data_IF_074712891826
#
_entry.id   IF_074712891826
#
_cell.length_a   1.000
_cell.length_b   1.000
_cell.length_c   1.000
_cell.angle_alpha   90.00
_cell.angle_beta   90.00
_cell.angle_gamma   90.00
#
_symmetry.space_group_name_H-M   'P 1'
#
loop_
_entity.id
_entity.type
_entity.pdbx_description
1 polymer ?
#
# COMPACT_ATOMS: atom_id res chain seq x y z
N UNK A 1 -55.57 -26.83 -25.16
CA UNK A 1 -55.17 -26.53 -23.63
C UNK A 1 -53.55 -26.78 -23.43
N UNK A 2 -52.74 -27.07 -24.49
CA UNK A 2 -51.63 -27.05 -24.85
C UNK A 2 -50.49 -25.73 -24.90
N UNK A 3 -51.27 -24.50 -25.03
CA UNK A 3 -50.33 -23.15 -24.79
C UNK A 3 -49.87 -22.96 -23.35
N UNK A 4 -50.64 -22.98 -22.30
CA UNK A 4 -50.11 -22.59 -20.98
C UNK A 4 -48.45 -23.46 -20.59
N UNK A 5 -48.25 -24.81 -20.89
CA UNK A 5 -47.66 -25.35 -20.32
C UNK A 5 -45.93 -25.01 -21.07
N UNK A 6 -46.56 -24.44 -21.73
CA UNK A 6 -45.08 -23.69 -22.38
C UNK A 6 -44.35 -22.51 -22.01
N UNK A 7 -45.33 -21.56 -21.69
CA UNK A 7 -44.52 -20.39 -20.70
C UNK A 7 -44.17 -21.10 -19.53
N UNK A 8 -44.57 -21.99 -18.78
CA UNK A 8 -44.25 -22.04 -17.48
C UNK A 8 -43.05 -22.85 -17.53
N UNK A 9 -42.66 -23.33 -18.25
CA UNK A 9 -41.08 -23.95 -18.68
C UNK A 9 -40.22 -23.47 -19.26
N UNK A 10 -40.80 -22.04 -20.24
CA UNK A 10 -39.72 -21.16 -20.21
C UNK A 10 -39.32 -20.00 -18.95
N UNK A 11 -40.54 -19.61 -18.10
CA UNK A 11 -40.20 -18.82 -17.22
C UNK A 11 -39.22 -19.66 -15.79
N UNK A 12 -38.87 -20.91 -16.00
CA UNK A 12 -38.08 -21.67 -15.02
C UNK A 12 -36.60 -21.33 -15.34
N UNK A 13 -36.35 -21.10 -16.97
CA UNK A 13 -35.24 -20.87 -17.47
C UNK A 13 -34.70 -19.59 -17.02
N UNK A 14 -34.97 -18.97 -16.52
CA UNK A 14 -34.40 -16.99 -16.38
C UNK A 14 -34.11 -17.20 -14.88
N UNK A 15 -34.64 -18.02 -13.70
CA UNK A 15 -34.18 -18.20 -12.47
C UNK A 15 -32.65 -18.93 -12.03
N UNK A 16 -32.28 -19.59 -12.64
CA UNK A 16 -31.20 -20.18 -13.02
C UNK A 16 -29.85 -19.50 -13.00
N UNK A 17 -29.41 -18.92 -13.65
CA UNK A 17 -28.25 -18.02 -14.02
C UNK A 17 -28.08 -16.64 -13.26
N UNK A 18 -28.45 -16.18 -12.35
CA UNK A 18 -28.58 -15.78 -11.27
C UNK A 18 -27.98 -15.79 -9.62
N UNK A 19 -26.44 -15.39 -9.73
CA UNK A 19 -26.28 -15.67 -8.45
C UNK A 19 -25.31 -17.12 -8.08
N UNK A 20 -24.19 -17.15 -9.12
CA UNK A 20 -22.66 -17.09 -9.03
C UNK A 20 -22.01 -15.99 -8.94
N UNK A 21 -22.56 -15.37 -7.67
CA UNK A 21 -21.55 -13.95 -7.32
C UNK A 21 -20.65 -14.86 -6.31
N UNK A 22 -19.44 -15.52 -6.66
CA UNK A 22 -18.12 -15.91 -6.47
C UNK A 22 -17.62 -14.20 -5.86
N UNK A 23 -18.11 -14.14 -4.68
CA UNK A 23 -17.32 -13.33 -3.46
C UNK A 23 -16.15 -14.09 -3.20
N UNK A 24 -15.10 -13.91 -4.07
CA UNK A 24 -13.65 -14.32 -3.32
C UNK A 24 -13.42 -13.86 -2.19
N UNK A 25 -13.95 -14.33 -1.15
CA UNK A 25 -13.39 -13.44 -0.18
C UNK A 25 -11.59 -13.98 -0.16
N UNK A 26 -11.13 -13.31 -0.56
CA UNK A 26 -9.55 -13.47 -0.38
C UNK A 26 -9.26 -13.12 1.13
N UNK A 27 -9.63 -13.82 1.91
CA UNK A 27 -9.00 -14.31 3.14
C UNK A 27 -7.55 -14.12 3.44
N UNK A 28 -6.77 -12.59 3.18
CA UNK A 28 -5.75 -12.57 3.03
C UNK A 28 -5.74 -12.18 4.64
N UNK A 29 -5.65 -13.29 5.33
CA UNK A 29 -4.80 -13.28 6.94
C UNK A 29 -3.31 -12.66 6.46
N UNK A 30 -3.07 -11.39 6.71
CA UNK A 30 -2.02 -10.60 6.36
C UNK A 30 -0.63 -11.45 7.55
N UNK A 31 -0.08 -12.07 5.74
CA UNK A 31 1.38 -12.32 6.44
C UNK A 31 2.01 -11.67 6.97
N UNK A 32 1.65 -10.58 7.55
CA UNK A 32 2.90 -10.09 8.40
C UNK A 32 3.61 -10.58 9.44
N UNK A 33 5.14 -10.86 9.25
CA UNK A 33 5.93 -11.68 9.87
C UNK A 33 5.12 -11.31 11.09
N UNK A 34 5.13 -12.09 12.38
CA UNK A 34 4.77 -11.69 13.42
C UNK A 34 5.67 -10.77 14.64
N UNK A 35 6.75 -10.61 14.08
CA UNK A 35 8.16 -9.98 14.43
C UNK A 35 7.76 -8.48 14.19
N UNK A 36 7.67 -8.41 12.81
CA UNK A 36 7.23 -6.74 12.47
C UNK A 36 5.49 -6.50 12.72
N UNK A 37 4.55 -7.08 12.85
CA UNK A 37 3.90 -6.74 13.78
C UNK A 37 3.84 -6.31 15.32
N UNK A 38 4.60 -6.97 15.67
CA UNK A 38 5.17 -6.62 17.37
C UNK A 38 5.89 -5.24 17.78
N UNK A 39 6.94 -5.02 16.40
CA UNK A 39 7.80 -3.84 16.53
C UNK A 39 6.48 -2.68 15.79
N UNK A 40 5.52 -2.59 15.03
CA UNK A 40 4.46 -1.81 14.74
C UNK A 40 4.04 -1.38 15.72
N UNK A 41 3.47 -2.18 16.71
CA UNK A 41 1.98 -2.23 17.95
C UNK A 41 2.83 -1.19 18.86
N UNK A 42 4.21 -0.56 18.99
CA UNK A 42 4.84 0.03 19.52
C UNK A 42 5.56 1.40 19.31
N UNK A 43 5.06 1.18 18.03
CA UNK A 43 5.61 2.89 17.44
C UNK A 43 4.47 3.66 17.74
N UNK A 44 4.80 5.10 18.42
CA UNK A 44 4.02 6.09 18.51
C UNK A 44 4.12 7.32 16.84
N UNK A 45 3.31 7.61 16.15
CA UNK A 45 3.37 8.87 15.34
C UNK A 45 3.11 9.71 15.31
N UNK A 46 4.23 10.67 15.77
CA UNK A 46 3.67 12.04 16.39
C UNK A 46 2.92 13.11 14.70
N UNK A 47 1.94 13.42 14.66
CA UNK A 47 1.92 14.59 13.71
C UNK A 47 3.02 15.57 13.17
N UNK A 48 3.34 15.56 11.86
CA UNK A 48 4.48 15.96 11.04
C UNK A 48 4.41 17.29 10.26
N UNK A 49 4.69 18.74 10.64
CA UNK A 49 4.70 19.88 10.28
C UNK A 49 5.55 19.55 8.81
N UNK A 50 6.32 18.61 8.59
CA UNK A 50 6.81 18.55 7.08
C UNK A 50 6.17 17.07 6.08
N UNK A 51 5.16 16.70 7.00
CA UNK A 51 4.77 15.40 6.16
C UNK A 51 5.88 14.20 6.74
N UNK A 52 5.50 13.43 5.63
CA UNK A 52 6.42 11.99 6.18
C UNK A 52 7.30 11.55 4.41
N UNK A 53 8.39 10.69 4.17
CA UNK A 53 9.43 10.79 3.35
C UNK A 53 8.83 8.77 3.18
N UNK A 54 8.52 8.48 2.66
CA UNK A 54 8.16 7.10 2.34
C UNK A 54 9.25 6.49 1.24
N UNK A 55 10.32 6.01 1.30
CA UNK A 55 11.13 5.26 0.54
C UNK A 55 10.71 3.70 0.09
N UNK A 56 11.71 2.94 -1.06
CA UNK A 56 11.44 1.88 -1.50
C UNK A 56 12.41 1.43 -2.18
N UNK A 57 13.28 -0.23 -1.87
CA UNK A 57 13.52 -0.97 -2.59
C UNK A 57 13.26 -2.05 -2.42
N UNK A 58 13.58 -3.23 -3.98
CA UNK A 58 13.39 -4.30 -3.72
C UNK A 58 14.38 -5.14 -2.67
N UNK A 59 13.58 -6.12 -2.24
CA UNK A 59 14.42 -7.18 -1.13
C UNK A 59 13.85 -8.37 -1.84
N UNK A 60 14.64 -9.31 -2.44
CA UNK A 60 14.25 -10.73 -2.86
C UNK A 60 12.87 -10.55 -3.83
N UNK A 61 12.00 -11.30 -3.39
CA UNK A 61 10.07 -11.01 -4.70
C UNK A 61 9.81 -10.00 -3.94
N UNK A 62 9.73 -9.40 -2.91
CA UNK A 62 9.25 -8.20 -2.34
C UNK A 62 9.82 -6.72 -1.93
N UNK A 63 9.00 -5.70 -1.43
CA UNK A 63 9.71 -4.38 -1.15
C UNK A 63 10.03 -4.41 0.27
N UNK A 64 11.01 -3.55 0.76
CA UNK A 64 11.02 -3.55 1.76
C UNK A 64 11.00 -1.28 1.51
N UNK A 65 9.81 -1.37 2.23
CA UNK A 65 9.83 0.19 2.88
C UNK A 65 10.53 0.75 3.70
N UNK A 66 10.52 2.31 4.13
CA UNK A 66 11.02 3.32 4.96
C UNK A 66 10.41 4.17 5.14
N UNK A 67 10.18 4.83 6.26
CA UNK A 67 9.10 5.83 6.28
C UNK A 67 9.93 6.64 7.54
N UNK A 68 10.43 8.06 7.57
CA UNK A 68 11.12 9.16 7.61
C UNK A 68 10.21 10.11 7.96
N UNK A 69 10.46 11.00 9.11
CA UNK A 69 9.70 12.53 9.04
C UNK A 69 10.54 13.17 8.09
N UNK A 70 10.05 14.26 7.40
CA UNK A 70 10.20 15.05 6.39
C UNK A 70 11.19 16.39 7.13
N UNK A 71 12.17 16.04 6.44
CA UNK A 71 12.86 17.34 6.80
C UNK A 71 13.37 18.34 5.60
N UNK A 72 14.79 19.58 5.85
CA UNK A 72 15.21 20.46 5.17
C UNK A 72 16.35 19.75 4.28
N UNK A 73 16.50 18.72 4.43
CA UNK A 73 17.78 17.68 4.01
C UNK A 73 17.53 16.84 3.78
N UNK A 74 18.25 16.54 2.39
CA UNK A 74 18.28 14.75 1.89
C UNK A 74 19.05 13.57 2.29
N UNK A 75 17.73 12.35 2.58
CA UNK A 75 18.71 11.59 3.31
C UNK A 75 19.54 10.33 2.66
N UNK A 76 20.34 10.06 3.37
CA UNK A 76 21.35 9.00 2.68
C UNK A 76 20.62 7.98 2.51
N UNK A 77 21.23 7.33 1.21
CA UNK A 77 21.01 5.31 1.57
C UNK A 77 21.13 4.94 2.92
N UNK A 78 22.18 4.84 3.53
CA UNK A 78 22.29 4.53 4.70
C UNK A 78 21.64 4.36 5.40
N UNK A 79 21.30 5.96 5.68
CA UNK A 79 20.05 6.24 6.78
C UNK A 79 18.62 5.72 6.10
N UNK A 80 18.25 5.75 5.20
CA UNK A 80 16.84 5.15 4.55
C UNK A 80 16.90 3.74 4.85
N UNK A 81 18.21 2.71 4.65
CA UNK A 81 17.77 1.24 4.78
C UNK A 81 18.05 0.62 6.23
N UNK A 82 18.95 2.00 7.05
CA UNK A 82 19.41 1.40 8.31
C UNK A 82 18.05 1.84 9.53
N UNK A 83 17.28 2.34 8.70
CA UNK A 83 15.91 3.19 9.58
C UNK A 83 14.81 1.75 10.50
N UNK A 84 14.85 2.10 11.61
CA UNK A 84 13.92 1.28 12.56
C UNK A 84 12.52 1.53 12.40
N UNK A 85 12.26 2.11 11.07
CA UNK A 85 10.72 2.19 11.34
C UNK A 85 10.95 1.70 9.57
N UNK A 86 10.57 0.44 9.23
CA UNK A 86 11.01 0.27 8.11
C UNK A 86 10.03 -1.44 8.48
N UNK A 87 9.62 -1.47 7.11
CA UNK A 87 8.62 -2.85 6.97
C UNK A 87 8.70 -3.49 5.73
N UNK A 88 8.86 -4.88 5.32
CA UNK A 88 8.76 -5.55 4.10
C UNK A 88 7.59 -5.96 4.22
N UNK A 89 7.20 -6.14 2.11
CA UNK A 89 5.90 -6.33 1.67
C UNK A 89 4.54 -5.06 1.80
N UNK A 90 3.88 -4.88 0.86
CA UNK A 90 2.64 -3.77 0.68
C UNK A 90 2.00 -3.84 1.92
N UNK A 91 1.42 -4.89 2.46
CA UNK A 91 0.33 -5.56 3.08
C UNK A 91 1.11 -5.11 4.50
N UNK A 92 2.41 -4.98 5.43
CA UNK A 92 3.12 -4.63 6.28
C UNK A 92 3.17 -3.00 5.78
N UNK A 93 3.47 -2.43 5.04
CA UNK A 93 2.84 -0.68 5.02
C UNK A 93 2.04 -0.61 5.10
N UNK A 94 0.87 -1.22 4.02
CA UNK A 94 -0.64 -0.61 4.63
C UNK A 94 -1.14 -0.56 6.20
N UNK A 95 -0.24 -1.80 6.93
CA UNK A 95 -0.64 -1.76 8.46
C UNK A 95 -0.23 -0.14 9.19
N UNK A 96 1.21 -0.65 8.39
CA UNK A 96 2.43 1.05 9.10
C UNK A 96 1.57 2.56 8.69
N UNK A 97 0.73 2.58 7.23
CA UNK A 97 0.20 3.69 7.23
C UNK A 97 -0.94 4.40 7.75
N UNK A 98 -1.60 2.77 8.01
CA UNK A 98 -2.55 3.25 9.02
C UNK A 98 -2.80 3.69 10.57
N UNK A 99 -1.91 3.69 10.11
CA UNK A 99 -1.07 4.67 12.14
C UNK A 99 -0.26 5.86 12.01
N UNK A 100 -0.48 6.31 11.01
CA UNK A 100 0.08 7.73 10.94
C UNK A 100 -1.48 8.34 11.21
N UNK A 101 -0.58 9.70 11.62
CA UNK A 101 -2.50 10.81 12.15
C UNK A 101 -3.03 11.05 11.00
N UNK A 102 -4.65 11.86 11.42
CA UNK A 102 -5.45 11.82 9.85
C UNK A 102 -4.36 13.16 9.35
N UNK A 103 -5.34 13.31 7.98
CA UNK A 103 -4.67 13.86 7.35
C UNK A 103 -2.86 14.54 6.95
N UNK A 104 -2.09 13.40 7.17
CA UNK A 104 -0.54 13.57 7.59
C UNK A 104 -0.54 13.58 5.63
N UNK A 105 0.63 13.98 5.10
CA UNK A 105 1.48 14.25 3.55
C UNK A 105 2.37 12.93 3.96
N UNK A 106 2.24 12.47 2.71
CA UNK A 106 3.17 11.07 2.50
C UNK A 106 4.15 11.80 1.36
N UNK A 107 4.92 11.70 1.35
CA UNK A 107 6.23 11.77 -0.09
C UNK A 107 6.86 10.72 -0.34
N UNK A 108 6.21 9.91 -1.74
CA UNK A 108 7.70 9.23 -1.98
C UNK A 108 7.95 8.93 -3.16
N UNK A 109 9.38 9.19 -2.68
CA UNK A 109 10.58 9.53 -3.41
C UNK A 109 11.12 8.52 -4.07
N UNK A 110 11.53 8.74 -5.48
CA UNK A 110 11.56 7.77 -6.55
C UNK A 110 13.01 8.12 -7.12
N UNK A 111 13.79 7.32 -7.83
CA UNK A 111 15.07 7.65 -8.00
C UNK A 111 16.09 8.73 -8.70
N UNK A 112 14.37 9.52 -9.60
CA UNK A 112 15.16 10.62 -10.76
C UNK A 112 15.02 11.68 -9.86
N UNK A 113 13.90 11.66 -8.94
CA UNK A 113 14.31 12.82 -7.69
C UNK A 113 15.27 12.88 -7.09
N UNK A 114 15.75 11.79 -6.35
CA UNK A 114 16.92 11.50 -5.69
C UNK A 114 18.33 11.89 -6.37
N UNK A 115 18.33 11.53 -7.50
CA UNK A 115 19.63 11.43 -8.27
C UNK A 115 19.62 13.19 -8.93
N UNK A 116 18.16 13.52 -9.08
CA UNK A 116 18.24 14.67 -9.47
C UNK A 116 18.91 16.32 -7.87
N UNK A 117 18.74 15.61 -6.87
CA UNK A 117 19.09 16.24 -5.43
C UNK A 117 20.97 15.45 -5.65
N UNK A 118 21.55 14.86 -6.21
CA UNK A 118 23.02 14.84 -6.46
C UNK A 118 23.54 13.43 -5.28
N UNK A 119 22.34 13.04 -4.53
CA UNK A 119 22.52 11.63 -3.62
C UNK A 119 23.12 10.52 -3.62
N UNK A 120 23.63 9.73 -3.08
CA UNK A 120 23.61 8.47 -3.39
C UNK A 120 21.96 7.87 -3.09
N UNK A 121 21.69 7.03 -3.66
CA UNK A 121 20.53 6.87 -3.39
C UNK A 121 20.19 5.39 -3.75
N UNK A 122 21.58 4.24 -3.83
CA UNK A 122 21.63 3.01 -3.60
C UNK A 122 20.69 2.31 -4.84
N UNK A 123 19.80 1.14 -3.96
CA UNK A 123 18.95 0.79 -4.65
C UNK A 123 17.48 1.47 -4.29
N UNK A 124 17.25 2.44 -3.85
CA UNK A 124 16.22 2.94 -3.48
C UNK A 124 15.37 3.50 -5.23
N UNK A 125 14.17 2.83 -5.37
CA UNK A 125 13.11 3.14 -6.49
C UNK A 125 11.86 3.29 -6.21
N UNK A 126 11.15 3.90 -7.02
CA UNK A 126 9.52 3.04 -7.24
C UNK A 126 9.07 1.55 -7.49
N UNK A 127 8.40 0.87 -6.84
CA UNK A 127 7.98 -0.47 -7.40
C UNK A 127 7.16 -0.16 -8.63
N UNK A 128 6.76 -1.20 -9.39
CA UNK A 128 5.61 -1.36 -10.33
C UNK A 128 4.82 -0.54 -10.08
N UNK A 129 3.82 0.02 -10.98
CA UNK A 129 2.77 0.77 -10.81
C UNK A 129 1.37 0.43 -10.48
N UNK A 130 1.74 -0.85 -10.40
CA UNK A 130 0.23 -1.69 -9.79
C UNK A 130 0.65 -1.25 -8.45
N UNK A 131 1.58 -1.72 -7.70
CA UNK A 131 2.00 -1.45 -6.22
C UNK A 131 1.59 0.18 -5.83
N UNK A 132 2.44 1.08 -7.06
CA UNK A 132 2.16 2.75 -6.39
C UNK A 132 0.63 3.15 -6.47
N UNK A 133 -0.51 2.27 -7.11
CA UNK A 133 -1.95 2.52 -7.42
C UNK A 133 -2.81 1.56 -6.03
N UNK A 134 -1.93 0.75 -5.63
CA UNK A 134 -2.72 0.07 -4.51
C UNK A 134 -2.73 1.14 -3.54
N UNK A 135 -1.45 1.39 -3.08
CA UNK A 135 -0.70 1.95 -1.65
C UNK A 135 -1.18 2.97 -1.62
N UNK A 136 -1.91 4.02 -3.52
CA UNK A 136 -2.51 5.56 -3.20
C UNK A 136 -3.87 4.94 -2.90
N UNK A 137 -4.63 4.54 -3.01
CA UNK A 137 -5.95 4.18 -3.08
C UNK A 137 -6.25 3.88 -1.74
N UNK A 138 -5.02 3.25 -0.54
CA UNK A 138 -5.13 2.50 0.82
C UNK A 138 -4.70 3.85 1.49
N UNK A 139 -3.93 4.81 1.06
CA UNK A 139 -4.11 6.60 1.23
C UNK A 139 -4.85 6.92 1.50
N UNK A 140 -6.03 7.32 0.23
CA UNK A 140 -6.48 8.01 0.14
C UNK A 140 -8.07 7.62 0.68
N UNK A 141 -8.00 6.18 1.01
CA UNK A 141 -9.18 5.49 1.95
C UNK A 141 -9.03 5.91 3.61
N UNK A 142 -7.54 5.93 3.92
CA UNK A 142 -7.08 6.27 4.97
C UNK A 142 -6.82 7.74 5.19
N UNK A 143 -7.88 8.67 4.60
CA UNK A 143 -7.24 10.17 4.82
C UNK A 143 -5.78 10.51 4.82
N UNK A 144 -4.91 10.03 3.72
CA UNK A 144 -3.96 9.82 3.78
C UNK A 144 -3.59 10.95 2.59
N UNK A 145 -2.53 11.80 2.41
CA UNK A 145 -2.14 12.63 0.94
C UNK A 145 -0.93 11.58 0.44
N UNK A 146 -0.99 10.80 -0.15
CA UNK A 146 0.36 10.43 -0.92
C UNK A 146 0.48 11.12 -1.98
N UNK A 147 1.59 11.90 -2.31
CA UNK A 147 2.01 12.38 -3.47
C UNK A 147 4.10 11.55 -4.00
N UNK A 148 3.75 11.08 -5.07
CA UNK A 148 4.63 9.94 -5.83
C UNK A 148 5.11 11.48 -6.88
N UNK A 149 6.69 11.14 -6.90
CA UNK A 149 7.46 12.05 -6.87
C UNK A 149 8.72 11.17 -7.66
N UNK A 150 8.72 11.02 -9.21
CA UNK A 150 9.83 10.39 -9.65
C UNK A 150 11.08 10.55 -9.56
#
# INVERSE_FOLDING_TARGET
MMRKAVYFLILLFVICFGTTCCVKTDNNEWNISSFDKLRLDTIIFPHSMKGWELYSWPVGSNWKYSLMVGTNSVKTYSSITNNHISVTGEDSLKVFLSRLPFQEEVLWLGKDWLASMQVDFGEIQLPPRSIQIDIKEFCDNHNLKLTIIE
#
